data_IF_351907390836
#
_entry.id   IF_351907390836
#
_cell.length_a   1.000
_cell.length_b   1.000
_cell.length_c   1.000
_cell.angle_alpha   90.00
_cell.angle_beta   90.00
_cell.angle_gamma   90.00
#
_symmetry.space_group_name_H-M   'P 1'
#
loop_
_entity.id
_entity.type
_entity.pdbx_description
1 polymer ?
#
# COMPACT_ATOMS: atom_id res chain seq x y z
N UNK A 1 17.93 -52.40 0.07
CA UNK A 1 19.26 -53.00 1.16
C UNK A 1 19.73 -54.23 0.33
N UNK A 2 20.82 -55.08 0.25
CA UNK A 2 21.45 -55.59 -1.05
C UNK A 2 21.47 -55.49 -1.80
N UNK A 3 21.84 -55.74 -3.38
CA UNK A 3 23.51 -56.85 -3.31
C UNK A 3 23.15 -58.13 -4.12
N UNK A 4 23.56 -58.53 -4.76
CA UNK A 4 24.47 -58.90 -5.52
C UNK A 4 24.37 -59.45 -7.37
N UNK A 5 25.25 -59.25 -7.96
CA UNK A 5 26.47 -58.53 -9.02
C UNK A 5 26.97 -60.17 -10.46
N UNK A 6 27.63 -58.96 -11.19
CA UNK A 6 28.30 -59.68 -11.89
C UNK A 6 27.64 -60.16 -13.30
N UNK A 7 28.48 -60.24 -14.70
CA UNK A 7 29.59 -60.57 -15.09
C UNK A 7 29.71 -59.43 -16.42
N UNK A 8 31.02 -59.50 -16.55
CA UNK A 8 31.89 -58.76 -17.64
C UNK A 8 32.21 -59.99 -18.78
N UNK A 9 32.25 -58.77 -20.07
CA UNK A 9 33.01 -59.12 -20.83
C UNK A 9 34.42 -57.85 -21.93
N UNK A 10 35.37 -57.90 -22.10
CA UNK A 10 36.25 -57.09 -22.63
C UNK A 10 36.47 -57.76 -23.97
N UNK A 11 37.14 -56.91 -24.73
CA UNK A 11 38.67 -56.49 -25.78
C UNK A 11 38.25 -56.10 -27.10
N UNK A 12 38.94 -55.43 -28.24
CA UNK A 12 40.52 -54.84 -27.69
C UNK A 12 40.66 -54.53 -28.93
N UNK A 13 41.35 -53.45 -28.94
CA UNK A 13 42.82 -52.69 -30.11
C UNK A 13 43.33 -51.41 -29.34
N UNK A 14 44.33 -51.30 -29.66
CA UNK A 14 45.14 -50.26 -29.53
C UNK A 14 45.97 -49.99 -30.58
N UNK A 15 46.93 -48.39 -30.50
CA UNK A 15 48.99 -48.88 -31.06
C UNK A 15 48.34 -47.19 -31.98
N UNK A 16 49.29 -46.18 -32.14
CA UNK A 16 50.62 -45.82 -30.86
C UNK A 16 51.00 -44.67 -31.11
N UNK A 17 51.37 -43.94 -30.37
CA UNK A 17 52.41 -42.89 -29.76
C UNK A 17 53.35 -42.40 -31.34
N UNK A 18 53.80 -41.08 -30.77
CA UNK A 18 54.74 -40.38 -29.35
C UNK A 18 55.12 -38.95 -29.60
N UNK A 19 55.30 -38.16 -29.40
CA UNK A 19 55.67 -36.57 -28.96
C UNK A 19 56.69 -35.72 -29.61
N UNK A 20 55.88 -34.33 -29.19
CA UNK A 20 57.46 -33.25 -29.43
C UNK A 20 57.15 -32.69 -28.23
N UNK A 21 58.13 -32.19 -27.52
CA UNK A 21 58.51 -31.71 -26.55
C UNK A 21 59.06 -30.25 -26.63
N UNK A 22 59.22 -29.07 -26.45
CA UNK A 22 60.70 -28.35 -25.85
C UNK A 22 60.08 -27.23 -25.08
N UNK A 23 60.81 -26.74 -24.07
CA UNK A 23 60.42 -25.48 -23.44
C UNK A 23 61.15 -24.37 -23.17
N UNK A 24 61.32 -23.67 -22.10
CA UNK A 24 62.46 -22.61 -22.21
C UNK A 24 61.78 -21.38 -22.60
N UNK A 25 62.03 -20.15 -21.97
CA UNK A 25 61.85 -19.43 -20.58
C UNK A 25 61.91 -18.08 -20.68
N UNK A 26 61.11 -17.38 -19.48
CA UNK A 26 61.48 -16.20 -18.65
C UNK A 26 60.46 -14.61 -19.69
N UNK A 27 60.05 -13.98 -18.72
CA UNK A 27 59.03 -13.19 -18.70
C UNK A 27 58.30 -12.56 -16.97
N UNK A 28 59.19 -12.04 -16.43
CA UNK A 28 58.22 -11.57 -15.51
C UNK A 28 58.12 -10.07 -15.56
N UNK A 29 56.43 -9.90 -15.44
CA UNK A 29 56.24 -8.59 -15.68
C UNK A 29 55.18 -8.04 -14.41
N UNK A 30 55.83 -7.44 -12.93
CA UNK A 30 54.69 -7.41 -12.24
C UNK A 30 53.47 -6.13 -13.04
N UNK A 31 52.18 -6.40 -13.09
CA UNK A 31 51.52 -5.01 -13.29
C UNK A 31 50.81 -5.33 -11.93
N UNK A 32 50.95 -4.53 -11.21
CA UNK A 32 50.58 -3.47 -9.90
C UNK A 32 49.12 -3.45 -10.43
N UNK A 33 47.99 -4.62 -10.61
CA UNK A 33 46.59 -3.80 -10.54
C UNK A 33 46.38 -3.30 -9.12
N UNK A 34 45.92 -1.92 -9.26
CA UNK A 34 45.25 -1.27 -7.92
C UNK A 34 44.21 -1.56 -8.09
N UNK A 35 43.53 -2.72 -7.10
CA UNK A 35 42.41 -2.79 -6.42
C UNK A 35 41.76 -1.73 -5.98
N UNK A 36 41.08 -0.62 -6.78
CA UNK A 36 40.32 0.44 -6.20
C UNK A 36 38.77 -0.42 -6.30
N UNK A 37 38.73 -0.19 -4.42
CA UNK A 37 37.68 -0.86 -4.46
C UNK A 37 36.42 0.13 -4.17
N UNK A 38 36.10 0.38 -5.29
CA UNK A 38 34.82 0.49 -6.00
C UNK A 38 33.85 -0.47 -5.14
N UNK A 39 33.52 0.33 -4.05
CA UNK A 39 31.97 0.34 -3.66
C UNK A 39 30.88 1.19 -4.67
N UNK A 40 30.27 0.20 -5.46
CA UNK A 40 29.61 0.22 -5.80
C UNK A 40 27.96 0.66 -5.29
N UNK A 41 27.87 1.94 -4.74
CA UNK A 41 26.76 2.25 -3.62
C UNK A 41 25.66 1.71 -4.44
N UNK A 42 25.04 0.20 -3.71
CA UNK A 42 24.05 -0.35 -4.23
C UNK A 42 22.51 0.43 -4.13
N UNK A 43 22.60 1.89 -4.80
CA UNK A 43 21.36 2.40 -4.69
C UNK A 43 19.98 1.74 -4.32
N UNK A 44 19.69 1.30 -3.50
CA UNK A 44 18.50 0.86 -2.78
C UNK A 44 17.43 1.27 -3.80
N UNK A 45 16.81 0.97 -4.67
CA UNK A 45 15.54 1.04 -5.17
C UNK A 45 14.75 1.79 -4.64
N UNK A 46 13.71 2.79 -4.99
CA UNK A 46 13.04 3.69 -4.13
C UNK A 46 11.73 2.62 -3.72
N UNK A 47 11.53 2.72 -2.57
CA UNK A 47 10.26 2.31 -2.74
C UNK A 47 8.95 2.83 -2.59
N UNK A 48 8.37 2.03 -4.22
CA UNK A 48 6.75 2.60 -4.58
C UNK A 48 5.98 3.09 -3.25
N UNK A 49 5.27 3.36 -3.34
CA UNK A 49 3.74 3.50 -2.48
C UNK A 49 2.40 3.65 -3.49
N UNK A 50 1.48 3.19 -2.64
CA UNK A 50 1.14 2.42 -1.63
C UNK A 50 1.47 1.11 -1.67
N UNK A 51 1.47 0.80 -0.61
CA UNK A 51 1.95 -1.07 -0.31
C UNK A 51 0.97 -1.77 -0.32
N UNK A 52 0.46 -2.13 -1.41
CA UNK A 52 -0.84 -2.93 -1.65
C UNK A 52 -0.80 -4.21 -0.62
N UNK A 53 -1.59 -4.51 0.18
CA UNK A 53 -1.05 -5.89 1.79
C UNK A 53 -2.34 -6.62 0.84
N UNK A 54 -3.05 -7.27 0.05
CA UNK A 54 -4.22 -7.77 -0.44
C UNK A 54 -4.21 -9.47 -0.18
N UNK A 55 -5.46 -9.88 -0.41
CA UNK A 55 -5.76 -11.19 -0.79
C UNK A 55 -7.13 -11.79 -0.68
N UNK A 56 -7.75 -12.89 -1.20
CA UNK A 56 -8.76 -13.33 -1.41
C UNK A 56 -9.79 -13.31 0.03
N UNK A 57 -8.87 -14.10 0.71
CA UNK A 57 -8.65 -14.50 2.16
C UNK A 57 -7.49 -13.58 3.32
N UNK A 58 -6.23 -13.78 2.52
CA UNK A 58 -4.98 -13.44 3.48
C UNK A 58 -4.06 -13.06 2.56
N UNK A 59 -3.24 -12.21 2.70
CA UNK A 59 -2.09 -11.39 1.95
C UNK A 59 -1.24 -10.81 2.66
N UNK A 60 -0.09 -10.70 2.13
CA UNK A 60 1.02 -10.33 2.35
C UNK A 60 2.08 -9.19 1.68
N UNK A 61 2.81 -8.83 1.96
CA UNK A 61 3.89 -7.36 1.13
C UNK A 61 4.52 -7.39 2.27
N UNK A 62 6.10 -7.41 1.36
CA UNK A 62 7.18 -6.91 1.72
C UNK A 62 8.25 -5.93 1.36
N UNK A 63 8.91 -4.74 1.64
CA UNK A 63 9.87 -3.80 1.07
C UNK A 63 11.28 -4.13 1.87
N UNK A 64 12.41 -4.24 1.08
CA UNK A 64 13.92 -4.43 1.24
C UNK A 64 13.83 -2.90 1.50
N UNK A 65 14.89 -2.39 2.28
CA UNK A 65 15.31 -1.10 2.42
C UNK A 65 16.72 -0.65 3.58
N UNK A 66 17.75 0.35 3.22
CA UNK A 66 19.09 0.69 3.90
C UNK A 66 18.86 1.63 4.51
N UNK A 67 18.35 1.91 5.95
CA UNK A 67 18.80 3.39 6.79
C UNK A 67 19.97 4.18 6.51
N UNK A 68 20.26 5.28 5.85
CA UNK A 68 21.21 5.78 5.66
C UNK A 68 21.76 6.24 6.87
N UNK A 69 23.52 6.20 7.30
CA UNK A 69 24.11 6.33 8.25
C UNK A 69 24.19 7.88 8.46
N UNK A 70 24.06 7.84 9.54
CA UNK A 70 23.16 8.90 10.58
C UNK A 70 24.59 9.40 11.65
N UNK A 71 25.27 10.42 12.00
CA UNK A 71 25.84 10.72 13.08
C UNK A 71 24.59 10.97 14.25
N UNK A 72 23.29 11.21 14.29
CA UNK A 72 22.52 10.98 15.61
C UNK A 72 22.59 9.30 16.44
N UNK A 73 22.82 9.14 17.11
CA UNK A 73 22.89 8.10 17.63
C UNK A 73 21.50 8.28 18.55
N UNK A 74 20.35 8.89 18.61
CA UNK A 74 18.93 8.80 19.09
C UNK A 74 18.70 7.55 18.79
N UNK A 75 18.25 6.27 20.02
CA UNK A 75 17.81 5.09 19.32
C UNK A 75 16.38 5.23 18.70
N UNK A 76 16.13 4.14 17.62
CA UNK A 76 15.12 3.61 16.74
C UNK A 76 13.89 3.37 17.90
N UNK A 77 13.09 4.05 17.88
CA UNK A 77 11.69 3.13 19.31
C UNK A 77 10.69 3.02 18.69
N UNK A 78 10.03 3.56 17.09
CA UNK A 78 8.66 3.70 16.35
C UNK A 78 8.64 3.53 15.24
N UNK A 79 7.70 2.42 14.88
CA UNK A 79 7.21 2.67 13.56
C UNK A 79 6.42 3.45 13.06
N UNK A 80 6.02 4.71 12.27
CA UNK A 80 4.99 5.45 12.10
C UNK A 80 4.45 5.01 10.68
N UNK A 81 3.22 5.05 10.48
CA UNK A 81 2.46 4.75 9.43
C UNK A 81 1.27 5.49 8.81
N UNK A 82 1.03 5.71 7.45
CA UNK A 82 -0.17 6.10 7.33
C UNK A 82 -0.91 4.71 6.15
N UNK A 83 -2.00 4.30 6.58
CA UNK A 83 -2.42 2.89 6.68
C UNK A 83 -4.26 3.51 6.11
N UNK A 84 -4.42 2.69 4.87
CA UNK A 84 -6.09 2.79 4.53
C UNK A 84 -7.24 1.21 4.27
N UNK A 85 -7.67 1.05 4.58
CA UNK A 85 -8.75 -0.02 4.56
C UNK A 85 -8.64 -1.18 5.84
N UNK A 86 -8.27 -0.14 7.24
CA UNK A 86 -8.07 -0.74 8.08
C UNK A 86 -9.22 -0.98 8.83
N UNK A 87 -10.36 -1.85 9.03
CA UNK A 87 -11.62 -1.69 9.49
C UNK A 87 -11.61 -2.60 10.54
N UNK A 88 -10.86 -3.43 11.25
CA UNK A 88 -11.28 -3.77 12.61
C UNK A 88 -9.93 -4.15 13.06
N UNK A 89 -9.76 -4.76 14.48
CA UNK A 89 -8.54 -4.03 15.50
C UNK A 89 -8.11 -6.42 14.81
N UNK A 90 -6.73 -6.16 14.89
CA UNK A 90 -6.48 -7.45 14.27
C UNK A 90 -6.38 -7.91 12.97
N UNK A 91 -7.41 -7.32 12.03
CA UNK A 91 -7.37 -7.23 9.96
C UNK A 91 -5.58 -7.31 9.71
N UNK A 92 -4.83 -6.84 10.12
CA UNK A 92 -3.57 -6.98 9.86
C UNK A 92 -2.22 -6.89 10.81
N UNK A 93 -0.96 -7.05 10.72
CA UNK A 93 0.12 -7.36 11.41
C UNK A 93 1.56 -6.60 10.42
N UNK A 94 2.17 -6.04 11.16
CA UNK A 94 3.41 -5.95 10.76
C UNK A 94 4.81 -6.35 11.73
N UNK A 95 5.60 -6.61 11.05
CA UNK A 95 7.10 -6.64 11.77
C UNK A 95 8.32 -6.32 10.57
N UNK A 96 9.43 -6.31 11.85
CA UNK A 96 10.65 -5.82 11.05
C UNK A 96 11.87 -6.80 11.04
N UNK A 97 12.40 -7.28 9.95
CA UNK A 97 13.19 -8.24 10.43
C UNK A 97 12.62 -9.74 10.46
N UNK A 98 13.72 -10.09 11.39
CA UNK A 98 13.10 -11.90 11.92
C UNK A 98 12.24 -11.38 12.96
N UNK A 99 12.14 -9.87 13.33
CA UNK A 99 11.24 -9.70 14.45
C UNK A 99 9.79 -10.14 14.82
N UNK A 100 8.92 -10.13 15.73
CA UNK A 100 8.00 -10.17 16.34
C UNK A 100 6.60 -9.47 15.36
N UNK A 101 5.35 -10.79 14.89
CA UNK A 101 4.24 -9.98 14.09
C UNK A 101 3.50 -8.82 15.44
N UNK A 102 3.51 -7.49 14.69
CA UNK A 102 3.07 -6.56 15.80
C UNK A 102 1.34 -6.87 15.17
N UNK A 103 0.49 -7.10 16.18
CA UNK A 103 -0.82 -6.65 15.24
C UNK A 103 -1.82 -5.47 15.14
N UNK A 104 -2.36 -5.09 13.64
CA UNK A 104 -2.73 -3.54 14.33
C UNK A 104 -3.92 -3.60 14.89
N UNK A 105 -4.09 -2.95 15.93
CA UNK A 105 -4.97 -3.03 17.21
C UNK A 105 -4.95 -1.68 18.05
N UNK A 106 -6.27 -1.43 18.52
CA UNK A 106 -6.19 -0.53 19.55
C UNK A 106 -5.46 -1.01 20.76
N UNK A 107 -4.86 -2.06 20.95
CA UNK A 107 -3.34 -2.00 22.03
C UNK A 107 -2.18 -1.63 21.45
N UNK A 108 -1.74 -1.74 20.20
CA UNK A 108 -0.47 -2.37 20.32
C UNK A 108 -0.11 -1.01 19.31
N UNK A 109 -1.18 0.28 18.92
CA UNK A 109 -1.08 1.06 18.22
C UNK A 109 -1.58 2.39 18.93
N UNK A 110 -0.86 3.71 18.43
CA UNK A 110 -1.74 5.28 19.42
C UNK A 110 -2.31 5.82 17.60
N UNK A 111 -3.04 5.86 17.56
CA UNK A 111 -3.28 6.77 16.24
C UNK A 111 -3.38 7.94 16.59
N UNK A 112 -2.57 8.68 15.06
CA UNK A 112 -2.35 10.34 15.25
C UNK A 112 -3.30 11.36 14.68
N UNK A 113 -3.58 10.53 13.70
CA UNK A 113 -4.81 11.24 12.69
C UNK A 113 -5.40 10.92 11.50
N UNK A 114 -5.52 11.50 10.26
CA UNK A 114 -6.26 12.72 10.65
C UNK A 114 -7.87 12.29 10.97
N UNK A 115 -8.88 13.76 11.24
CA UNK A 115 -10.04 13.40 11.69
C UNK A 115 -10.26 12.71 13.55
N UNK A 116 -11.03 12.91 13.57
CA UNK A 116 -11.66 12.42 14.98
C UNK A 116 -12.07 11.16 15.02
N UNK A 117 -10.48 10.46 14.30
CA UNK A 117 -10.57 8.55 14.48
C UNK A 117 -10.01 7.80 16.02
N UNK A 118 -9.04 8.59 16.71
CA UNK A 118 -9.35 7.90 17.50
C UNK A 118 -10.73 8.39 18.32
N UNK A 119 -10.92 9.38 18.47
CA UNK A 119 -12.33 9.97 19.59
C UNK A 119 -13.54 8.72 19.13
N UNK A 120 -13.67 8.42 17.92
CA UNK A 120 -14.51 7.64 17.13
C UNK A 120 -14.11 5.95 17.55
N UNK A 121 -13.45 5.59 18.70
CA UNK A 121 -13.19 4.21 18.96
C UNK A 121 -12.24 3.70 18.27
N UNK A 122 -11.18 4.39 17.65
CA UNK A 122 -10.30 3.54 16.90
C UNK A 122 -10.35 2.47 15.52
N UNK A 123 -9.82 1.86 15.61
CA UNK A 123 -9.66 1.07 14.40
C UNK A 123 -11.09 -0.01 14.63
N UNK A 124 -11.59 -0.48 13.86
CA UNK A 124 -13.21 -0.82 13.91
C UNK A 124 -14.32 0.29 14.76
N UNK A 125 -13.90 0.94 15.45
CA UNK A 125 -15.09 1.69 16.06
C UNK A 125 -15.73 3.37 15.30
N UNK A 126 -15.32 3.02 13.81
CA UNK A 126 -15.89 4.65 12.76
C UNK A 126 -16.00 3.87 11.41
N UNK A 127 -16.38 4.88 10.50
CA UNK A 127 -16.60 4.56 9.00
C UNK A 127 -14.94 5.09 8.53
N UNK A 128 -14.77 5.95 9.71
CA UNK A 128 -13.01 5.85 9.18
C UNK A 128 -12.22 4.61 8.88
N UNK A 129 -11.84 3.99 7.82
CA UNK A 129 -10.91 3.12 7.22
C UNK A 129 -9.44 3.48 7.40
N UNK A 130 -8.64 4.94 7.45
CA UNK A 130 -7.57 5.75 7.42
C UNK A 130 -6.96 6.09 8.57
N UNK A 131 -5.93 5.69 8.94
CA UNK A 131 -5.09 6.18 10.08
C UNK A 131 -3.80 6.52 10.14
N UNK A 132 -3.42 7.70 10.43
CA UNK A 132 -2.10 7.43 10.98
C UNK A 132 -2.20 7.13 12.61
N UNK A 133 -0.69 6.02 11.99
CA UNK A 133 -0.18 4.92 13.21
C UNK A 133 1.27 5.44 13.63
N UNK A 134 1.06 5.16 15.19
CA UNK A 134 2.44 5.32 15.70
C UNK A 134 2.24 4.16 16.48
N UNK A 135 3.49 2.93 16.19
CA UNK A 135 3.64 1.75 16.40
C UNK A 135 5.10 1.43 17.11
N UNK A 136 4.92 1.34 18.57
CA UNK A 136 6.15 1.27 19.54
C UNK A 136 6.88 -0.03 18.68
N UNK A 137 8.22 -0.09 19.05
CA UNK A 137 9.14 -0.92 18.96
C UNK A 137 9.56 -1.57 19.37
N UNK A 138 10.17 -2.86 20.07
CA UNK A 138 10.82 -3.64 20.62
C UNK A 138 12.29 -3.11 20.47
N UNK A 139 12.82 -3.53 21.60
CA UNK A 139 14.78 -2.79 21.38
C UNK A 139 15.08 -3.95 19.98
N UNK A 140 14.98 -4.93 20.03
CA UNK A 140 15.83 -6.10 19.46
C UNK A 140 15.01 -6.42 17.88
N UNK A 141 13.96 -5.58 17.79
CA UNK A 141 13.38 -5.50 16.63
C UNK A 141 13.74 -4.42 15.55
N UNK A 142 14.21 -3.67 16.12
CA UNK A 142 14.60 -2.12 15.65
C UNK A 142 15.20 -2.36 14.14
N UNK A 143 15.16 -1.16 13.10
CA UNK A 143 16.23 -1.25 12.06
C UNK A 143 17.41 -1.47 11.87
N UNK A 144 18.84 -1.68 11.34
CA UNK A 144 19.82 -1.84 11.74
C UNK A 144 20.52 -0.60 10.62
N UNK A 145 20.45 0.40 11.18
CA UNK A 145 21.90 1.40 10.26
C UNK A 145 22.29 0.92 9.45
N UNK A 146 22.75 1.74 8.33
CA UNK A 146 23.72 1.41 7.32
C UNK A 146 23.71 -0.24 6.49
N UNK A 147 22.47 -1.03 7.09
CA UNK A 147 22.31 -2.34 6.59
C UNK A 147 21.31 -2.89 6.12
N UNK A 148 20.90 -4.10 5.46
CA UNK A 148 20.05 -3.95 5.03
C UNK A 148 19.00 -4.81 5.75
N UNK A 149 17.88 -4.16 5.89
CA UNK A 149 16.34 -4.68 6.39
C UNK A 149 15.33 -5.12 5.83
N UNK A 150 14.56 -5.71 6.45
CA UNK A 150 12.78 -5.48 5.84
C UNK A 150 11.97 -5.31 6.19
N UNK A 151 10.82 -5.08 6.04
CA UNK A 151 9.71 -4.61 6.57
C UNK A 151 8.38 -5.23 5.92
N UNK A 152 7.99 -6.36 6.64
CA UNK A 152 6.50 -7.10 6.40
C UNK A 152 5.21 -6.61 6.77
N UNK A 153 4.69 -6.88 5.71
CA UNK A 153 3.16 -7.13 5.82
C UNK A 153 2.22 -7.78 6.11
N UNK A 154 1.05 -7.78 6.81
CA UNK A 154 0.04 -9.24 6.67
C UNK A 154 -1.21 -8.50 6.50
N UNK A 155 -2.04 -9.01 5.62
CA UNK A 155 -3.65 -9.13 6.10
C UNK A 155 -3.75 -10.47 6.78
N UNK A 156 -4.54 -10.76 7.46
CA UNK A 156 -4.67 -12.05 8.65
C UNK A 156 -5.43 -12.71 8.32
N UNK A 157 -6.91 -11.94 8.21
CA UNK A 157 -7.54 -12.37 7.07
C UNK A 157 -8.75 -11.96 6.64
N UNK A 158 -10.13 -11.81 5.85
CA UNK A 158 -11.06 -11.49 6.19
C UNK A 158 -12.12 -11.53 6.88
N UNK A 159 -13.03 -10.68 7.13
CA UNK A 159 -14.22 -10.59 8.15
C UNK A 159 -15.26 -11.13 6.96
N UNK A 160 -15.27 -10.98 6.00
CA UNK A 160 -16.26 -11.42 4.61
C UNK A 160 -16.56 -9.76 4.16
N UNK A 161 -16.72 -9.04 4.41
CA UNK A 161 -16.43 -7.60 4.09
C UNK A 161 -15.32 -7.07 3.24
N UNK A 162 -13.69 -6.70 3.39
CA UNK A 162 -12.21 -6.68 3.13
C UNK A 162 -11.64 -7.21 2.29
N UNK A 163 -10.68 -7.00 1.63
CA UNK A 163 -10.00 -7.93 0.84
C UNK A 163 -8.62 -7.77 1.01
N UNK A 164 -8.21 -7.30 2.22
CA UNK A 164 -6.91 -6.91 2.67
C UNK A 164 -6.70 -4.99 2.80
N UNK A 165 -5.66 -4.57 3.32
CA UNK A 165 -5.43 -2.68 3.21
C UNK A 165 -4.41 -2.51 2.32
N UNK A 166 -4.03 -1.49 2.74
CA UNK A 166 -2.85 -0.17 2.00
C UNK A 166 -1.81 0.17 3.14
N UNK A 167 -1.12 0.91 2.69
CA UNK A 167 -0.02 1.17 3.30
C UNK A 167 0.80 2.51 2.62
N UNK A 168 -0.04 3.95 3.02
CA UNK A 168 0.45 4.41 1.97
C UNK A 168 1.59 5.92 2.23
N UNK A 169 2.06 5.56 3.59
CA UNK A 169 2.97 5.99 3.79
C UNK A 169 4.14 5.46 5.54
N UNK A 170 5.39 4.98 4.96
CA UNK A 170 5.72 4.64 6.59
C UNK A 170 7.17 5.23 6.67
N UNK A 171 7.34 5.85 8.04
CA UNK A 171 8.97 5.94 8.60
C UNK A 171 9.21 5.41 9.88
N UNK A 172 10.33 5.39 10.15
CA UNK A 172 10.72 4.64 11.64
C UNK A 172 11.32 6.22 12.01
N UNK A 173 10.73 6.61 13.28
CA UNK A 173 11.48 7.62 14.30
C UNK A 173 12.24 7.32 15.47
N UNK A 174 13.22 7.93 15.38
CA UNK A 174 13.71 8.13 16.83
C UNK A 174 13.26 8.47 17.87
N UNK A 175 13.78 8.00 19.11
CA UNK A 175 13.21 9.21 20.16
C UNK A 175 13.10 10.34 20.67
N UNK A 176 14.09 11.27 19.77
CA UNK A 176 14.16 12.91 19.19
C UNK A 176 12.89 13.13 18.47
N UNK A 177 12.05 12.20 17.85
CA UNK A 177 11.13 12.20 17.06
C UNK A 177 11.33 12.45 15.48
N UNK A 178 12.93 12.93 15.33
CA UNK A 178 13.44 12.09 14.00
C UNK A 178 13.09 11.14 13.14
N UNK A 179 13.04 11.23 11.66
CA UNK A 179 12.50 10.21 10.61
C UNK A 179 13.96 9.24 10.70
N UNK A 180 13.97 8.46 10.19
CA UNK A 180 15.31 7.58 9.76
C UNK A 180 14.86 7.70 8.13
N UNK A 181 14.32 7.29 7.69
CA UNK A 181 14.14 7.22 6.13
C UNK A 181 14.09 8.55 5.86
N UNK A 182 14.71 9.23 4.74
CA UNK A 182 14.78 10.54 3.90
C UNK A 182 13.67 9.87 2.80
N UNK A 183 12.78 11.24 2.61
CA UNK A 183 11.76 11.37 1.69
C UNK A 183 12.09 10.68 0.06
N UNK A 184 13.63 11.10 -0.43
CA UNK A 184 13.79 10.30 -1.69
C UNK A 184 14.20 9.12 -1.51
N UNK A 185 13.89 8.28 -0.59
CA UNK A 185 13.80 6.82 -0.54
C UNK A 185 12.37 6.46 -1.16
N UNK A 186 11.31 7.21 -1.06
CA UNK A 186 9.95 6.96 -1.81
C UNK A 186 9.54 7.62 -2.76
N UNK A 187 8.76 6.28 -3.52
CA UNK A 187 8.40 7.22 -4.81
C UNK A 187 7.17 6.63 -4.72
N UNK A 188 5.94 7.63 -5.31
CA UNK A 188 4.37 7.35 -5.71
C UNK A 188 4.32 6.47 -6.86
N UNK A 189 3.41 5.50 -7.32
CA UNK A 189 2.90 4.62 -7.82
C UNK A 189 2.74 5.45 -8.74
N UNK A 190 2.42 5.18 -10.52
CA UNK A 190 1.96 6.30 -11.35
C UNK A 190 1.04 5.14 -12.14
N UNK A 191 -0.48 5.66 -11.94
CA UNK A 191 -1.55 4.93 -12.70
C UNK A 191 -1.53 5.52 -14.35
N UNK A 192 -0.74 6.64 -14.29
CA UNK A 192 -0.69 6.81 -15.89
C UNK A 192 -0.01 6.09 -17.16
N UNK A 193 1.07 5.19 -16.25
CA UNK A 193 1.93 3.78 -16.60
C UNK A 193 1.46 2.51 -16.54
N UNK A 194 0.47 2.02 -15.84
CA UNK A 194 -0.29 0.99 -15.75
C UNK A 194 -1.07 0.60 -17.04
N UNK A 195 -0.52 -0.97 -17.44
CA UNK A 195 -1.15 -1.41 -18.63
C UNK A 195 -1.92 -2.17 -18.14
N UNK A 196 -3.29 -3.34 -19.46
CA UNK A 196 -3.42 -4.26 -19.12
C UNK A 196 -3.02 -5.65 -18.36
N UNK A 197 -2.92 -6.15 -17.33
CA UNK A 197 -2.03 -7.40 -17.31
C UNK A 197 -2.30 -8.71 -18.80
N UNK A 198 -3.49 -8.67 -19.23
CA UNK A 198 -3.48 -9.34 -20.35
C UNK A 198 -3.88 -8.37 -21.49
N UNK A 199 -3.24 -8.48 -22.63
CA UNK A 199 -2.78 -7.78 -23.98
C UNK A 199 -3.92 -7.70 -25.24
N UNK A 200 -4.32 -9.71 -24.89
CA UNK A 200 -5.11 -9.59 -25.89
C UNK A 200 -6.70 -9.46 -25.94
N UNK A 201 -6.95 -8.80 -27.62
CA UNK A 201 -8.30 -8.60 -27.41
C UNK A 201 -9.69 -9.39 -27.04
N UNK A 202 -9.30 -10.60 -26.72
CA UNK A 202 -10.48 -11.60 -26.68
C UNK A 202 -10.55 -11.73 -24.77
N UNK A 203 -9.29 -11.50 -23.86
CA UNK A 203 -9.02 -11.64 -22.62
C UNK A 203 -9.84 -10.06 -22.20
N UNK A 204 -9.44 -9.07 -22.89
CA UNK A 204 -10.30 -7.39 -22.85
C UNK A 204 -11.98 -8.11 -23.08
N UNK A 205 -12.16 -8.90 -24.01
CA UNK A 205 -13.74 -9.20 -24.23
C UNK A 205 -14.43 -10.22 -22.91
N UNK A 206 -13.40 -10.83 -22.38
CA UNK A 206 -13.97 -11.95 -21.59
C UNK A 206 -13.87 -10.71 -20.22
N UNK A 207 -12.60 -9.99 -20.08
CA UNK A 207 -13.09 -9.16 -18.86
C UNK A 207 -14.69 -8.52 -18.96
N UNK A 208 -14.76 -7.38 -20.12
CA UNK A 208 -16.26 -7.22 -20.57
C UNK A 208 -17.20 -7.94 -19.99
N UNK A 209 -17.55 -9.43 -20.69
CA UNK A 209 -18.25 -10.34 -20.39
C UNK A 209 -18.47 -10.27 -18.33
N UNK A 210 -17.19 -10.59 -18.28
CA UNK A 210 -17.44 -10.98 -16.37
C UNK A 210 -18.26 -10.15 -15.89
N UNK A 211 -17.46 -8.70 -16.22
CA UNK A 211 -18.30 -7.16 -15.41
C UNK A 211 -19.14 -7.05 -15.67
N UNK A 212 -20.04 -7.24 -16.70
CA UNK A 212 -21.89 -8.04 -17.15
C UNK A 212 -22.63 -8.53 -16.72
N UNK A 213 -21.88 -9.61 -16.83
CA UNK A 213 -23.04 -11.17 -16.23
C UNK A 213 -21.88 -11.79 -15.62
N UNK A 214 -20.85 -11.74 -14.56
CA UNK A 214 -20.67 -12.88 -13.80
C UNK A 214 -21.17 -13.17 -13.12
N UNK A 215 -21.39 -14.66 -12.48
CA UNK A 215 -22.06 -14.83 -11.17
C UNK A 215 -21.11 -14.78 -9.85
N UNK A 216 -21.42 -13.97 -9.10
CA UNK A 216 -21.00 -13.51 -8.09
C UNK A 216 -21.39 -13.72 -6.98
N UNK A 217 -20.05 -14.13 -6.02
CA UNK A 217 -20.02 -14.58 -4.26
C UNK A 217 -20.29 -13.06 -3.80
N UNK A 218 -20.95 -13.53 -2.22
CA UNK A 218 -20.78 -12.15 -1.55
C UNK A 218 -19.44 -12.00 -1.09
N UNK A 219 -18.74 -12.93 -0.54
CA UNK A 219 -17.29 -13.14 -0.53
C UNK A 219 -16.78 -14.33 -0.75
N UNK A 220 -15.08 -14.33 -0.25
CA UNK A 220 -14.21 -15.74 -0.32
C UNK A 220 -14.71 -16.22 0.58
N UNK A 221 -15.07 -16.20 1.48
CA UNK A 221 -15.49 -17.39 2.82
C UNK A 221 -15.81 -18.93 2.18
N UNK A 222 -15.72 -20.17 3.01
CA UNK A 222 -16.96 -21.03 2.73
C UNK A 222 -18.05 -20.62 2.81
N UNK A 223 -18.83 -21.42 2.10
CA UNK A 223 -20.48 -21.24 1.63
C UNK A 223 -20.91 -19.72 1.69
N UNK A 224 -20.11 -18.98 0.92
CA UNK A 224 -20.85 -17.29 0.90
C UNK A 224 -22.06 -17.69 -0.21
N UNK A 225 -22.55 -16.95 0.26
CA UNK A 225 -23.99 -16.65 -0.71
C UNK A 225 -23.50 -16.29 -2.00
N UNK A 226 -23.96 -16.61 -3.26
CA UNK A 226 -24.71 -15.86 -4.65
C UNK A 226 -24.76 -14.43 -4.18
N UNK A 227 -24.44 -13.58 -5.03
CA UNK A 227 -25.50 -12.07 -5.20
C UNK A 227 -26.01 -12.23 -6.63
N UNK A 228 -27.50 -11.92 -6.63
CA UNK A 228 -27.97 -11.51 -7.22
C UNK A 228 -27.89 -10.03 -7.94
N UNK A 229 -26.38 -9.60 -8.24
CA UNK A 229 -26.06 -8.83 -9.04
C UNK A 229 -24.65 -8.92 -9.27
N UNK A 230 -24.75 -8.25 -10.61
CA UNK A 230 -23.28 -8.13 -11.42
C UNK A 230 -22.00 -7.05 -10.77
N UNK A 231 -21.09 -7.45 -11.45
CA UNK A 231 -19.75 -5.90 -10.99
C UNK A 231 -20.77 -4.49 -11.43
N UNK A 232 -21.21 -4.27 -12.72
CA UNK A 232 -22.04 -3.16 -13.30
C UNK A 232 -23.32 -2.84 -12.45
N UNK A 233 -23.67 -3.48 -11.83
CA UNK A 233 -25.25 -3.05 -10.78
C UNK A 233 -24.45 -2.38 -9.80
N UNK A 234 -23.49 -2.58 -9.18
CA UNK A 234 -22.84 -1.86 -8.01
C UNK A 234 -21.74 -1.16 -8.30
N UNK A 235 -21.01 -0.93 -9.14
CA UNK A 235 -19.99 0.22 -9.92
C UNK A 235 -20.48 1.07 -11.31
N UNK A 236 -19.91 1.70 -12.12
CA UNK A 236 -20.15 2.36 -12.69
C UNK A 236 -20.61 1.01 -13.69
N UNK A 237 -21.47 1.00 -14.93
CA UNK A 237 -21.90 -0.14 -15.85
C UNK A 237 -21.00 -0.45 -16.68
N UNK A 238 -19.79 0.80 -17.12
CA UNK A 238 -18.31 0.23 -17.60
C UNK A 238 -17.50 -0.03 -16.78
N UNK A 239 -17.41 0.39 -16.01
CA UNK A 239 -16.15 0.32 -14.69
C UNK A 239 -15.75 1.21 -14.70
N UNK A 240 -15.88 2.39 -15.26
CA UNK A 240 -14.89 3.72 -15.40
C UNK A 240 -14.88 4.18 -13.87
N UNK A 241 -15.72 4.09 -13.07
CA UNK A 241 -15.25 4.19 -11.67
C UNK A 241 -13.79 3.71 -10.96
N UNK A 242 -13.73 2.86 -11.52
CA UNK A 242 -12.28 1.93 -11.13
C UNK A 242 -11.13 2.46 -11.68
N UNK A 243 -11.27 2.78 -13.25
CA UNK A 243 -10.21 3.60 -14.05
C UNK A 243 -10.49 5.12 -13.25
N UNK A 244 -11.10 5.87 -12.99
CA UNK A 244 -11.47 7.24 -12.38
C UNK A 244 -10.41 7.03 -11.28
N UNK A 245 -10.95 6.39 -10.00
CA UNK A 245 -10.38 6.19 -8.87
C UNK A 245 -8.61 5.79 -8.79
N UNK A 246 -8.55 5.22 -9.74
CA UNK A 246 -6.93 4.63 -10.30
C UNK A 246 -7.01 3.36 -8.97
N UNK A 247 -8.06 2.46 -9.07
CA UNK A 247 -7.74 1.19 -8.21
C UNK A 247 -6.86 0.58 -9.43
N UNK A 248 -5.96 0.00 -8.34
CA UNK A 248 -4.71 -0.75 -9.15
C UNK A 248 -5.29 -2.23 -9.76
N UNK A 249 -4.18 -2.66 -10.65
CA UNK A 249 -4.37 -3.69 -11.30
C UNK A 249 -4.81 -5.20 -10.10
N UNK A 250 -3.62 -4.88 -9.57
CA UNK A 250 -3.77 -5.90 -8.52
C UNK A 250 -5.14 -5.58 -7.19
N UNK A 251 -5.50 -4.99 -6.92
CA UNK A 251 -6.62 -4.57 -6.27
C UNK A 251 -7.42 -5.12 -7.14
N UNK A 252 -7.95 -5.01 -8.23
CA UNK A 252 -9.11 -5.54 -9.57
C UNK A 252 -8.82 -7.07 -9.25
N UNK A 253 -7.94 -7.37 -9.18
CA UNK A 253 -7.82 -8.66 -9.44
C UNK A 253 -8.04 -9.87 -8.08
N UNK A 254 -7.83 -9.20 -7.11
CA UNK A 254 -8.12 -9.48 -5.75
C UNK A 254 -9.36 -9.26 -5.36
N UNK A 255 -10.01 -8.44 -5.54
CA UNK A 255 -11.29 -8.39 -5.56
C UNK A 255 -12.23 -8.84 -6.24
N UNK A 256 -12.00 -9.53 -7.58
CA UNK A 256 -12.89 -10.57 -8.36
C UNK A 256 -12.68 -11.44 -7.97
N UNK A 257 -11.45 -12.24 -7.18
CA UNK A 257 -11.14 -13.27 -6.60
C UNK A 257 -11.81 -13.87 -5.18
N UNK A 258 -12.02 -12.25 -4.68
CA UNK A 258 -12.79 -12.21 -3.25
C UNK A 258 -14.42 -12.48 -3.51
N UNK A 259 -14.76 -12.32 -4.86
CA UNK A 259 -16.21 -12.37 -5.24
C UNK A 259 -16.30 -13.81 -6.16
N UNK A 260 -15.55 -14.51 -5.62
CA UNK A 260 -15.69 -16.45 -6.62
C UNK A 260 -14.77 -16.32 -7.48
N UNK A 261 -14.04 -15.20 -8.21
CA UNK A 261 -13.88 -15.42 -9.75
C UNK A 261 -12.30 -15.74 -9.58
N UNK A 262 -11.99 -16.28 -10.75
CA UNK A 262 -10.22 -16.74 -10.78
C UNK A 262 -9.42 -15.62 -10.96
N UNK A 263 -8.23 -16.11 -10.34
CA UNK A 263 -6.99 -14.92 -10.61
C UNK A 263 -6.79 -14.94 -12.23
N UNK A 264 -7.45 -15.84 -12.94
CA UNK A 264 -7.43 -15.13 -14.75
C UNK A 264 -8.58 -14.33 -14.94
N UNK A 265 -9.88 -14.67 -14.45
CA UNK A 265 -10.67 -13.94 -14.27
C UNK A 265 -10.63 -12.46 -14.03
N UNK A 266 -10.15 -12.67 -12.43
CA UNK A 266 -9.36 -11.20 -12.16
C UNK A 266 -8.42 -10.32 -13.24
N UNK A 267 -7.85 -11.50 -13.95
CA UNK A 267 -6.79 -10.39 -14.76
C UNK A 267 -7.75 -9.89 -16.21
N UNK A 268 -8.53 -10.69 -16.54
CA UNK A 268 -9.33 -10.63 -17.25
C UNK A 268 -10.45 -9.08 -17.28
N UNK A 269 -10.69 -8.99 -16.05
CA UNK A 269 -11.57 -7.52 -15.65
C UNK A 269 -10.38 -6.40 -15.32
N UNK A 270 -9.59 -6.74 -14.82
CA UNK A 270 -8.46 -5.57 -14.81
C UNK A 270 -8.16 -5.48 -15.86
N UNK A 271 -7.41 -5.85 -16.96
CA UNK A 271 -7.40 -5.54 -18.32
C UNK A 271 -8.44 -4.98 -18.90
N UNK A 272 -9.67 -5.21 -19.21
CA UNK A 272 -10.80 -4.72 -19.74
C UNK A 272 -11.09 -3.24 -18.98
N UNK A 273 -10.43 -2.95 -17.83
CA UNK A 273 -10.80 -1.69 -17.10
C UNK A 273 -9.90 -0.85 -17.47
N UNK A 274 -8.56 -1.46 -17.71
CA UNK A 274 -7.18 -0.41 -18.66
C UNK A 274 -7.60 -0.30 -19.71
N UNK A 275 -8.35 -1.13 -20.75
CA UNK A 275 -8.73 -0.60 -21.73
C UNK A 275 -9.71 0.33 -22.44
N UNK A 276 -10.78 0.55 -21.52
CA UNK A 276 -11.26 1.83 -21.37
C UNK A 276 -10.91 2.95 -21.68
N UNK A 277 -11.62 4.45 -22.21
CA UNK A 277 -10.84 5.58 -22.91
C UNK A 277 -9.77 6.44 -21.58
N UNK A 278 -8.76 6.40 -21.86
CA UNK A 278 -7.69 7.38 -20.96
C UNK A 278 -8.62 8.69 -20.66
N UNK A 279 -9.41 9.36 -21.17
CA UNK A 279 -10.45 10.47 -20.65
C UNK A 279 -11.17 10.28 -19.42
N UNK A 280 -11.52 8.54 -19.13
CA UNK A 280 -11.54 8.19 -17.66
C UNK A 280 -10.85 8.57 -16.53
N UNK A 281 -9.43 8.71 -16.81
CA UNK A 281 -8.16 8.05 -15.50
C UNK A 281 -8.38 9.90 -15.22
N UNK A 282 -8.90 9.82 -14.02
CA UNK A 282 -8.15 11.20 -13.08
C UNK A 282 -6.69 10.62 -12.62
N UNK A 283 -6.05 12.31 -12.61
CA UNK A 283 -4.45 12.28 -12.54
C UNK A 283 -4.46 12.47 -10.68
N UNK A 284 -5.43 12.87 -9.94
CA UNK A 284 -5.56 13.19 -8.99
C UNK A 284 -6.21 12.13 -8.20
N UNK A 285 -6.84 11.28 -8.84
CA UNK A 285 -7.99 10.88 -7.85
C UNK A 285 -7.42 9.19 -7.49
N UNK A 286 -7.49 9.02 -6.03
CA UNK A 286 -6.54 7.27 -5.53
C UNK A 286 -7.59 6.85 -4.80
N UNK A 287 -7.81 5.28 -4.98
CA UNK A 287 -8.92 4.90 -3.90
C UNK A 287 -9.43 5.74 -2.59
N UNK A 288 -8.00 5.86 -1.71
CA UNK A 288 -7.75 6.43 -0.43
C UNK A 288 -8.33 7.66 0.03
N UNK A 289 -8.76 8.26 -1.46
CA UNK A 289 -8.90 9.90 -1.43
C UNK A 289 -10.35 9.69 -1.14
N UNK A 290 -10.95 10.95 0.14
CA UNK A 290 -12.24 10.89 0.03
C UNK A 290 -13.31 11.67 -0.99
N UNK A 291 -13.96 10.78 -1.57
CA UNK A 291 -14.34 11.84 -2.62
C UNK A 291 -14.95 13.31 -2.49
N UNK A 292 -15.02 14.25 -3.29
CA UNK A 292 -15.25 15.62 -3.55
C UNK A 292 -14.68 16.19 -2.30
N UNK A 293 -13.88 15.82 -1.61
CA UNK A 293 -13.35 16.37 -0.02
C UNK A 293 -12.52 17.59 -0.32
N UNK A 294 -13.25 18.36 -0.08
CA UNK A 294 -12.61 20.30 -0.37
C UNK A 294 -11.48 20.41 0.39
N UNK A 295 -10.71 21.45 -0.41
CA UNK A 295 -9.38 21.86 0.05
C UNK A 295 -8.44 22.75 -1.18
N UNK A 296 -7.50 23.39 -0.88
CA UNK A 296 -6.82 24.52 -1.95
C UNK A 296 -6.51 23.57 -2.50
N UNK A 297 -6.68 24.49 -3.94
CA UNK A 297 -6.50 24.26 -5.27
C UNK A 297 -7.79 23.09 -6.02
N UNK A 298 -8.60 22.24 -4.98
CA UNK A 298 -9.15 21.77 -5.89
C UNK A 298 -10.57 22.65 -6.96
N UNK A 299 -10.18 23.86 -6.75
CA UNK A 299 -11.06 24.73 -7.63
C UNK A 299 -10.37 25.22 -8.82
N UNK A 300 -9.12 25.25 -9.06
CA UNK A 300 -7.87 25.10 -9.95
C UNK A 300 -8.33 24.50 -11.22
N UNK A 301 -8.61 23.02 -10.41
CA UNK A 301 -8.94 21.79 -11.39
C UNK A 301 -10.34 21.82 -12.40
N UNK A 302 -10.17 21.24 -13.46
CA UNK A 302 -11.84 21.17 -14.12
C UNK A 302 -13.03 20.13 -13.71
N UNK A 303 -13.59 20.44 -13.96
CA UNK A 303 -14.99 19.74 -13.21
C UNK A 303 -15.29 18.23 -13.00
N UNK A 304 -14.40 17.86 -14.22
CA UNK A 304 -14.35 16.12 -13.90
C UNK A 304 -13.37 15.70 -13.11
N UNK A 305 -12.55 16.33 -12.60
CA UNK A 305 -11.44 16.39 -11.44
C UNK A 305 -11.93 16.83 -9.81
N UNK A 306 -12.94 17.30 -9.73
CA UNK A 306 -13.74 17.46 -8.78
C UNK A 306 -13.94 16.46 -7.55
N UNK A 307 -14.31 15.12 -8.27
CA UNK A 307 -14.83 13.80 -7.31
C UNK A 307 -13.40 13.60 -7.17
N UNK A 308 -12.59 13.66 -7.64
CA UNK A 308 -11.32 12.82 -7.17
C UNK A 308 -10.49 13.60 -5.48
N UNK A 309 -11.25 14.79 -5.14
CA UNK A 309 -11.19 15.21 -4.16
C UNK A 309 -9.73 16.44 -3.84
N UNK A 310 -9.55 16.76 -2.85
CA UNK A 310 -8.03 17.44 -2.66
C UNK A 310 -7.10 16.74 -1.39
N UNK A 311 -7.54 15.13 -1.77
CA UNK A 311 -6.71 14.02 -1.20
C UNK A 311 -6.69 14.18 0.20
N UNK A 312 -6.38 13.15 0.57
CA UNK A 312 -6.35 12.87 1.88
C UNK A 312 -6.10 13.74 3.06
N UNK A 313 -4.74 14.41 2.53
CA UNK A 313 -4.24 15.10 3.62
C UNK A 313 -5.12 16.97 3.30
N UNK A 314 -6.20 16.77 2.92
CA UNK A 314 -6.82 17.80 2.98
C UNK A 314 -8.10 17.83 4.22
N UNK A 315 -7.99 16.34 4.47
CA UNK A 315 -8.76 16.16 6.00
C UNK A 315 -8.46 16.83 6.75
N UNK A 316 -9.30 17.47 7.68
CA UNK A 316 -8.67 18.01 8.68
C UNK A 316 -9.10 17.04 10.24
N UNK A 317 -7.84 17.68 10.94
CA UNK A 317 -7.83 16.57 12.20
C UNK A 317 -9.19 16.81 13.38
N UNK A 318 -9.71 17.74 13.47
CA UNK A 318 -11.02 18.22 14.24
C UNK A 318 -11.78 19.46 13.61
N UNK A 319 -13.19 19.18 14.22
CA UNK A 319 -13.81 20.74 13.67
C UNK A 319 -13.61 21.68 13.85
N UNK A 320 -12.40 21.85 15.04
CA UNK A 320 -12.17 23.48 15.54
C UNK A 320 -10.78 23.86 14.25
N UNK A 321 -10.33 22.91 13.90
CA UNK A 321 -9.10 23.17 12.63
C UNK A 321 -10.06 23.63 11.18
N UNK A 322 -11.25 23.48 11.54
CA UNK A 322 -12.44 23.87 9.89
C UNK A 322 -12.64 25.21 10.56
N UNK A 323 -12.11 26.00 11.56
CA UNK A 323 -12.79 27.60 12.11
C UNK A 323 -11.97 28.46 10.54
N UNK A 324 -10.72 28.32 10.41
CA UNK A 324 -9.62 29.62 9.51
C UNK A 324 -10.54 29.93 8.50
N UNK A 325 -11.16 28.61 7.96
CA UNK A 325 -11.36 28.44 6.32
C UNK A 325 -12.86 28.45 6.28
N UNK A 326 -14.05 28.73 7.50
CA UNK A 326 -15.02 28.52 7.29
C UNK A 326 -14.84 30.69 7.70
N UNK A 327 -13.92 31.11 9.05
CA UNK A 327 -13.88 32.72 8.95
C UNK A 327 -12.71 32.98 9.18
N UNK A 328 -12.23 32.61 7.86
CA UNK A 328 -10.76 33.49 7.44
C UNK A 328 -10.54 34.77 8.31
N UNK A 329 -11.32 35.84 8.44
CA UNK A 329 -11.27 37.03 8.76
C UNK A 329 -11.72 37.14 10.42
N UNK A 330 -11.74 35.98 10.65
CA UNK A 330 -12.03 35.65 12.42
C UNK A 330 -13.51 35.62 12.37
N UNK A 331 -14.09 35.38 13.39
CA UNK A 331 -15.54 35.66 14.20
C UNK A 331 -15.45 37.12 14.84
N UNK A 332 -16.47 38.13 14.36
CA UNK A 332 -16.54 39.04 15.15
C UNK A 332 -17.86 38.89 16.47
N UNK A 333 -17.22 38.67 18.01
CA UNK A 333 -18.02 39.09 18.74
C UNK A 333 -19.36 39.86 18.47
N UNK A 334 -20.76 39.19 18.30
CA UNK A 334 -21.88 40.11 18.18
C UNK A 334 -22.28 40.94 19.36
N UNK A 335 -21.98 42.23 18.97
CA UNK A 335 -22.32 43.44 19.86
C UNK A 335 -23.53 43.99 20.35
N UNK A 336 -24.61 42.96 20.07
CA UNK A 336 -25.93 43.02 19.78
C UNK A 336 -27.13 42.02 20.61
N UNK A 337 -26.58 41.43 21.67
CA UNK A 337 -27.33 40.68 22.89
C UNK A 337 -28.00 42.17 23.67
N UNK A 338 -28.83 42.39 23.70
CA UNK A 338 -29.66 43.23 24.15
C UNK A 338 -30.57 42.51 25.18
N UNK A 339 -30.09 42.63 26.40
CA UNK A 339 -30.78 42.10 27.45
C UNK A 339 -32.18 42.18 27.32
N UNK A 340 -33.04 41.18 27.04
CA UNK A 340 -34.89 41.49 26.54
C UNK A 340 -35.31 40.97 28.33
N UNK A 341 -35.40 42.38 28.81
CA UNK A 341 -36.03 42.65 30.30
C UNK A 341 -37.52 43.07 30.22
N UNK A 342 -38.30 42.01 30.36
CA UNK A 342 -39.59 42.53 30.22
C UNK A 342 -40.16 43.43 31.37
N UNK A 343 -40.31 44.78 30.93
CA UNK A 343 -40.90 45.74 31.45
C UNK A 343 -42.17 45.93 31.87
N UNK A 344 -42.67 45.09 32.70
CA UNK A 344 -43.55 44.99 33.09
C UNK A 344 -44.06 44.22 34.47
N UNK A 345 -43.83 44.51 35.36
CA UNK A 345 -44.33 44.87 36.94
C UNK A 345 -44.50 45.97 37.67
N UNK A 346 -45.73 46.43 37.08
CA UNK A 346 -46.25 47.59 38.12
C UNK A 346 -47.49 47.06 38.55
N UNK A 347 -48.07 47.17 40.22
CA UNK A 347 -48.51 47.20 41.21
C UNK A 347 -49.94 46.59 40.49
N UNK A 348 -50.65 45.90 41.57
CA UNK A 348 -51.11 46.01 42.97
C UNK A 348 -51.43 45.38 43.99
N UNK A 349 -51.30 45.88 45.20
CA UNK A 349 -52.61 45.20 46.39
C UNK A 349 -51.12 43.88 46.91
#
# INVERSE_FOLDING_TARGET
MLLTYLTQTKWHRRHHLHPIRRAWQNGLALCAAMVGLGVAAQHSRAITLPIEVFGAVSGGASVRFVPPVSSDNSPITTLVMRVHGLEYPGQASVRVNSGTWIPLDNQHVTILGPGIAGDFGGIGGSPISTFDLSIPLPADDVPKVGAANLISFRFNMTNGINSGWRVLSFNFRRADGTNVLPASMFTQDDPSTWQPPLNDPADIAAGQALWQSATLKLNSLPNAPTIKAHCGDCHATDGRDLKYFNYSNYSIIVRCMFHGLSYQQGQQVASYIRSLPASYASKYARPWNPPYQPGPGLDSHGPNEWAAGAGIDAVLPNDAAMLPYLFPNGIKPASHLRPWLPQHARAAH
#
